data_IF_070272398213
#
_entry.id   IF_070272398213
#
_cell.length_a   1.000
_cell.length_b   1.000
_cell.length_c   1.000
_cell.angle_alpha   90.00
_cell.angle_beta   90.00
_cell.angle_gamma   90.00
#
_symmetry.space_group_name_H-M   'P 1'
#
loop_
_entity.id
_entity.type
_entity.pdbx_description
1 polymer ?
#
# COMPACT_ATOMS: atom_id res chain seq x y z
N UNK A 1 18.02 -6.87 -32.12
CA UNK A 1 16.91 -7.50 -32.19
C UNK A 1 15.84 -6.74 -31.36
N UNK A 2 14.90 -5.91 -32.17
CA UNK A 2 14.15 -4.59 -31.32
C UNK A 2 13.94 -4.01 -29.85
N UNK A 3 15.04 -3.33 -29.74
CA UNK A 3 15.06 -2.49 -28.82
C UNK A 3 13.52 -1.38 -29.25
N UNK A 4 12.72 -2.02 -28.77
CA UNK A 4 10.93 -1.29 -28.63
C UNK A 4 11.29 -0.46 -27.60
N UNK A 5 11.08 1.21 -27.54
CA UNK A 5 10.96 1.95 -26.84
C UNK A 5 10.02 2.00 -25.67
N UNK A 6 11.25 1.30 -24.83
CA UNK A 6 10.37 1.24 -23.29
C UNK A 6 10.59 2.65 -22.51
N UNK A 7 9.36 3.23 -22.30
CA UNK A 7 8.77 4.32 -21.94
C UNK A 7 9.07 4.25 -20.57
N UNK A 8 10.31 3.53 -19.91
CA UNK A 8 10.20 2.97 -18.81
C UNK A 8 11.55 3.82 -17.86
N UNK A 9 11.50 4.88 -17.11
CA UNK A 9 12.44 5.31 -17.00
C UNK A 9 13.50 4.16 -16.38
N UNK A 10 14.91 4.63 -16.99
CA UNK A 10 15.74 3.77 -16.75
C UNK A 10 16.30 4.04 -15.07
N UNK A 11 16.80 2.70 -14.65
CA UNK A 11 16.54 3.04 -12.71
C UNK A 11 17.78 2.25 -12.68
N UNK A 12 18.72 0.73 -12.27
CA UNK A 12 19.98 0.85 -12.01
C UNK A 12 20.31 0.07 -13.37
N UNK A 13 21.84 -0.06 -13.06
CA UNK A 13 22.53 -0.26 -14.20
C UNK A 13 22.19 -0.44 -15.83
N UNK A 14 21.78 0.96 -16.12
CA UNK A 14 21.23 1.36 -17.24
C UNK A 14 19.63 0.48 -17.67
N UNK A 15 19.55 -0.11 -16.78
CA UNK A 15 18.35 -1.32 -17.26
C UNK A 15 16.97 -0.03 -16.43
N UNK A 16 16.00 -0.47 -17.20
CA UNK A 16 14.53 0.02 -16.70
C UNK A 16 14.04 -1.02 -15.69
N UNK A 17 13.14 -1.05 -14.86
CA UNK A 17 12.70 -2.28 -13.99
C UNK A 17 11.77 -3.38 -14.33
N UNK A 18 11.44 -3.30 -15.85
CA UNK A 18 10.88 -4.22 -16.50
C UNK A 18 11.40 -4.97 -16.82
N UNK A 19 13.15 -4.71 -17.39
CA UNK A 19 14.35 -5.24 -17.91
C UNK A 19 15.40 -5.73 -16.79
N UNK A 20 14.94 -5.65 -15.35
CA UNK A 20 15.64 -6.00 -14.84
C UNK A 20 16.94 -4.79 -13.98
N UNK A 21 16.30 -3.74 -13.77
CA UNK A 21 17.04 -2.48 -13.24
C UNK A 21 15.97 -3.07 -11.82
N UNK A 22 16.55 -3.18 -11.43
CA UNK A 22 16.03 -3.35 -9.80
C UNK A 22 17.04 -4.63 -8.96
N UNK A 23 17.18 -4.81 -7.84
CA UNK A 23 18.13 -5.24 -7.05
C UNK A 23 17.12 -6.59 -6.28
N UNK A 24 17.62 -7.58 -5.82
CA UNK A 24 17.17 -8.73 -4.50
C UNK A 24 17.57 -8.63 -3.53
N UNK A 25 16.91 -8.43 -2.72
CA UNK A 25 17.01 -8.78 -1.06
C UNK A 25 18.16 -9.57 -0.76
N UNK A 26 18.84 -9.18 -0.29
CA UNK A 26 20.82 -10.18 0.01
C UNK A 26 19.81 -11.16 1.16
N UNK A 27 18.83 -11.17 2.02
CA UNK A 27 18.57 -12.33 2.86
C UNK A 27 18.75 -13.39 2.23
N UNK A 28 19.24 -14.50 2.42
CA UNK A 28 19.43 -15.94 2.02
C UNK A 28 18.31 -16.35 1.83
N UNK A 29 17.69 -17.01 0.69
CA UNK A 29 16.33 -17.38 0.09
C UNK A 29 14.99 -16.25 -0.22
N UNK A 30 15.80 -15.31 -0.08
CA UNK A 30 14.66 -14.07 -0.33
C UNK A 30 14.45 -13.97 -1.88
N UNK A 31 13.61 -14.00 -2.60
CA UNK A 31 13.18 -13.70 -4.08
C UNK A 31 12.50 -12.20 -4.30
N UNK A 32 12.62 -11.98 -3.01
CA UNK A 32 12.11 -10.21 -3.22
C UNK A 32 12.34 -9.52 -3.58
N UNK A 33 12.14 -8.52 -4.42
CA UNK A 33 12.58 -7.02 -4.96
C UNK A 33 13.43 -6.14 -3.97
N UNK A 34 14.26 -5.91 -3.82
CA UNK A 34 15.46 -4.90 -2.59
C UNK A 34 14.60 -3.07 -2.99
N UNK A 35 14.45 -3.10 -1.88
CA UNK A 35 14.01 -1.19 -1.97
C UNK A 35 14.44 -0.26 -1.89
N UNK A 36 15.73 -0.55 -0.63
CA UNK A 36 16.50 0.26 -0.27
C UNK A 36 17.34 -0.91 0.40
N UNK A 37 18.74 -0.38 1.17
CA UNK A 37 20.04 -1.17 1.26
C UNK A 37 19.88 -2.51 0.77
N UNK A 38 19.79 -2.54 -0.50
CA UNK A 38 19.68 -4.24 -0.74
C UNK A 38 18.39 -5.16 -0.21
N UNK A 39 17.91 -4.53 0.60
CA UNK A 39 16.91 -5.72 1.74
C UNK A 39 15.51 -5.18 0.40
N UNK A 40 14.48 -6.36 1.62
CA UNK A 40 13.41 -6.51 0.58
C UNK A 40 12.35 -5.50 1.85
N UNK A 41 11.30 -4.64 1.80
CA UNK A 41 10.36 -4.45 2.68
C UNK A 41 9.91 -5.27 3.54
N UNK A 42 9.80 -6.28 3.77
CA UNK A 42 9.53 -7.66 4.39
C UNK A 42 10.98 -7.84 5.55
N UNK A 43 11.94 -7.35 4.91
CA UNK A 43 13.49 -7.32 5.90
C UNK A 43 14.05 -5.86 6.06
N UNK A 44 12.66 -5.65 6.00
CA UNK A 44 13.01 -4.26 7.22
C UNK A 44 13.68 -2.69 6.10
N UNK A 45 13.88 -2.48 4.93
CA UNK A 45 14.02 -2.06 3.84
C UNK A 45 13.28 -0.66 3.80
N UNK A 46 13.52 0.26 4.46
CA UNK A 46 13.05 1.37 4.89
C UNK A 46 12.95 2.00 6.65
N UNK A 47 12.89 3.63 6.94
CA UNK A 47 12.31 3.89 8.23
C UNK A 47 12.07 3.18 9.16
N UNK A 48 12.39 2.75 10.72
CA UNK A 48 11.06 2.19 11.69
C UNK A 48 10.52 3.10 11.88
N UNK A 49 9.46 2.97 12.65
CA UNK A 49 8.53 3.71 13.25
C UNK A 49 9.02 4.53 14.44
N UNK A 50 8.59 5.57 14.10
CA UNK A 50 9.17 6.61 15.69
C UNK A 50 8.64 6.17 17.04
N UNK A 51 6.81 5.32 16.69
CA UNK A 51 6.96 4.54 18.10
C UNK A 51 7.87 3.69 18.73
N UNK A 52 7.70 3.92 19.85
CA UNK A 52 9.07 3.29 21.13
C UNK A 52 8.38 1.94 20.78
N UNK A 53 8.91 0.91 21.07
CA UNK A 53 8.84 -0.62 20.77
C UNK A 53 8.39 -0.91 19.31
N UNK A 54 8.42 -0.36 18.66
CA UNK A 54 7.67 -0.50 17.14
C UNK A 54 8.84 -0.64 16.14
N UNK A 55 8.82 -2.09 16.28
CA UNK A 55 9.93 -2.81 14.89
C UNK A 55 9.27 -2.45 13.60
N UNK A 56 8.19 -2.01 13.51
CA UNK A 56 7.59 -2.08 12.10
C UNK A 56 8.16 -1.31 11.16
N UNK A 57 8.31 -0.84 10.04
CA UNK A 57 8.85 -0.24 9.12
C UNK A 57 8.04 0.77 8.81
N UNK A 58 8.08 1.97 9.03
CA UNK A 58 7.10 3.25 8.67
C UNK A 58 6.72 3.53 7.27
N UNK A 59 5.51 3.48 7.14
CA UNK A 59 4.95 4.20 5.70
C UNK A 59 4.83 5.53 5.47
N UNK A 60 4.35 6.21 6.19
CA UNK A 60 4.54 7.39 5.90
C UNK A 60 4.43 8.54 7.56
N UNK A 61 4.89 10.01 6.99
CA UNK A 61 5.21 10.58 8.63
C UNK A 61 6.61 9.49 9.29
N UNK A 62 6.70 8.73 9.26
CA UNK A 62 8.05 7.83 10.28
C UNK A 62 6.96 7.09 11.14
N UNK A 63 5.75 6.59 10.48
CA UNK A 63 5.02 5.80 11.90
C UNK A 63 4.35 4.70 10.70
N UNK A 64 4.13 3.41 11.01
CA UNK A 64 3.91 2.22 10.64
C UNK A 64 2.56 2.37 10.36
N UNK A 65 1.90 1.83 9.70
CA UNK A 65 -0.05 1.36 9.16
C UNK A 65 -0.48 1.45 10.86
N UNK A 66 0.11 0.62 11.44
CA UNK A 66 -0.47 0.40 13.08
C UNK A 66 -0.50 1.56 13.57
N UNK A 67 0.25 2.75 13.80
CA UNK A 67 0.46 4.06 14.17
C UNK A 67 0.54 5.37 13.64
N UNK A 68 -0.26 5.17 12.72
CA UNK A 68 -1.59 6.15 11.88
C UNK A 68 -0.24 6.62 10.84
N UNK A 69 0.67 5.99 9.87
CA UNK A 69 1.29 6.14 9.08
C UNK A 69 1.12 6.13 7.38
N UNK A 70 -0.41 5.77 7.69
CA UNK A 70 -1.21 5.44 6.43
C UNK A 70 -2.84 5.90 6.32
N UNK A 71 -3.36 6.05 5.32
CA UNK A 71 -4.88 6.57 5.15
C UNK A 71 -6.09 5.61 5.44
N UNK A 72 -6.57 5.90 6.52
CA UNK A 72 -7.62 4.51 7.08
C UNK A 72 -8.81 4.94 6.13
N UNK A 73 -9.76 3.64 5.55
CA UNK A 73 -11.05 4.08 5.16
C UNK A 73 -11.71 4.97 5.80
N UNK A 74 -12.06 6.09 5.04
CA UNK A 74 -13.55 6.64 5.07
C UNK A 74 -14.45 6.45 6.23
N UNK A 75 -14.62 5.27 5.84
CA UNK A 75 -15.77 4.41 6.94
C UNK A 75 -15.55 4.27 7.85
N UNK A 76 -16.02 5.33 8.88
CA UNK A 76 -15.80 5.07 10.18
C UNK A 76 -15.88 3.89 11.20
N UNK A 77 -16.75 2.89 10.60
CA UNK A 77 -16.74 1.12 10.93
C UNK A 77 -14.75 0.50 10.77
N UNK A 78 -14.44 1.04 9.54
CA UNK A 78 -13.74 0.78 9.02
C UNK A 78 -12.28 1.06 9.10
N UNK A 79 -11.54 -0.44 9.70
CA UNK A 79 -9.74 0.67 9.87
C UNK A 79 -9.13 -0.17 8.79
N UNK A 80 -10.04 -0.41 7.73
CA UNK A 80 -8.90 -0.90 6.56
C UNK A 80 -7.79 -0.02 5.76
N UNK A 81 -6.51 -0.64 5.13
CA UNK A 81 -6.03 0.63 4.29
C UNK A 81 -7.08 0.95 3.49
N UNK A 82 -6.64 2.44 3.44
CA UNK A 82 -6.86 3.15 2.42
C UNK A 82 -5.99 3.94 1.45
N UNK A 83 -6.34 4.68 0.28
CA UNK A 83 -5.52 5.47 -0.72
C UNK A 83 -6.18 6.34 -1.35
N UNK A 84 -5.32 7.27 -1.69
CA UNK A 84 -5.97 8.43 -2.59
C UNK A 84 -6.60 8.20 -4.15
N UNK A 85 -6.21 6.59 -4.50
CA UNK A 85 -6.53 5.92 -5.94
C UNK A 85 -7.46 5.35 -5.63
N UNK A 86 -8.12 4.76 -4.43
CA UNK A 86 -9.29 4.33 -4.05
C UNK A 86 -10.39 5.20 -3.43
N UNK A 87 -10.18 6.74 -3.80
CA UNK A 87 -11.27 7.54 -2.99
C UNK A 87 -10.98 7.33 -1.92
N UNK A 88 -9.94 7.51 -1.00
CA UNK A 88 -9.83 7.12 0.55
C UNK A 88 -10.84 5.93 1.10
N UNK A 89 -11.17 4.91 -0.03
CA UNK A 89 -11.89 3.94 0.57
C UNK A 89 -10.49 2.47 0.41
N UNK A 90 -11.50 1.82 1.61
CA UNK A 90 -10.64 -0.17 1.46
C UNK A 90 -11.08 -0.48 0.21
N UNK A 91 -9.73 -1.58 -0.31
CA UNK A 91 -10.45 -2.31 -1.51
C UNK A 91 -12.09 -2.77 -1.62
N UNK A 92 -12.26 -3.24 -0.32
CA UNK A 92 -13.76 -4.05 -0.52
C UNK A 92 -14.57 -2.86 -0.28
N UNK A 93 -14.76 -1.64 0.12
CA UNK A 93 -16.17 -0.27 -0.20
C UNK A 93 -15.50 0.22 -1.40
N UNK A 94 -13.95 0.07 -1.77
CA UNK A 94 -14.00 0.62 -3.13
C UNK A 94 -14.72 -0.44 -4.59
N UNK A 95 -14.68 -1.16 -4.63
CA UNK A 95 -15.48 -2.05 -5.16
C UNK A 95 -17.02 -1.47 -5.36
N UNK A 96 -17.37 -1.79 -3.72
CA UNK A 96 -18.90 -1.30 -3.83
C UNK A 96 -19.17 0.07 -4.35
N UNK A 97 -18.05 0.92 -4.13
CA UNK A 97 -18.29 2.30 -4.72
C UNK A 97 -18.27 2.66 -5.84
N UNK A 98 -17.57 1.66 -6.89
CA UNK A 98 -17.68 1.93 -8.35
C UNK A 98 -19.13 0.82 -9.47
N UNK A 99 -19.28 0.41 -7.76
CA UNK A 99 -20.83 -0.55 -8.99
C UNK A 99 -22.45 0.54 -8.14
N UNK A 100 -21.86 0.92 -7.40
CA UNK A 100 -23.39 1.54 -6.65
C UNK A 100 -23.82 3.31 -6.46
N UNK A 101 -21.90 3.76 -6.90
CA UNK A 101 -21.93 5.23 -7.33
C UNK A 101 -22.38 6.18 -6.10
N UNK A 102 -22.82 5.64 -4.80
CA UNK A 102 -23.29 5.96 -3.56
C UNK A 102 -22.27 6.10 -2.86
N UNK A 103 -22.03 7.52 -1.93
CA UNK A 103 -21.00 7.81 -0.79
C UNK A 103 -22.07 8.19 0.19
N UNK A 104 -23.47 8.29 0.21
CA UNK A 104 -24.36 8.52 1.04
C UNK A 104 -24.45 7.65 2.03
N UNK A 105 -23.98 6.12 2.18
CA UNK A 105 -24.01 5.31 3.29
C UNK A 105 -22.18 5.60 4.22
N UNK A 106 -21.78 6.42 3.12
CA UNK A 106 -20.41 6.74 4.06
C UNK A 106 -20.65 7.92 5.33
N UNK A 107 -21.56 8.43 5.45
CA UNK A 107 -20.98 9.53 6.36
C UNK A 107 -22.50 9.43 7.31
N UNK A 108 -23.23 8.58 7.22
CA UNK A 108 -24.71 8.76 8.09
C UNK A 108 -24.72 7.33 9.66
N UNK A 109 -24.15 7.77 10.42
CA UNK A 109 -23.85 6.68 11.60
C UNK A 109 -25.17 5.99 11.29
N UNK A 110 -25.99 6.22 11.23
CA UNK A 110 -27.84 5.65 11.12
C UNK A 110 -27.96 4.53 10.15
N UNK A 111 -27.27 3.93 8.86
CA UNK A 111 -27.62 3.01 8.12
C UNK A 111 -26.95 1.86 8.17
N UNK A 112 -26.00 1.55 8.85
CA UNK A 112 -25.28 0.46 9.02
C UNK A 112 -26.31 -0.96 10.08
N UNK A 113 -27.15 -0.40 10.45
CA UNK A 113 -28.43 -1.58 11.25
C UNK A 113 -29.08 -1.92 10.66
N UNK A 114 -28.99 -1.82 9.15
CA UNK A 114 -30.08 -2.42 8.39
C UNK A 114 -29.83 -3.48 7.27
N UNK A 115 -28.96 -4.53 7.91
CA UNK A 115 -28.85 -5.50 6.92
C UNK A 115 -29.19 -7.25 7.98
N UNK A 116 -30.71 -7.35 8.09
CA UNK A 116 -30.54 -9.01 8.64
C UNK A 116 -29.34 -10.04 8.30
N UNK A 117 -28.61 -10.59 9.39
CA UNK A 117 -28.34 -11.82 8.82
C UNK A 117 -29.34 -13.19 8.41
N UNK A 118 -29.34 -13.36 7.40
CA UNK A 118 -29.77 -14.73 6.77
C UNK A 118 -28.84 -15.60 6.27
#
# INVERSE_FOLDING_TARGET
MQDGDCNCRVQNRGLCWKRGGYTICKVKGCAKRAKSRGICWSHGSGTRCKNKECSKVAVSRGRCWAHGGGKRCLIETCRKPASERTNNFCTDHYTWYIQHGDTTIVTDKRQYLAQPMQ
#
